data_IF_637320266913
#
_entry.id   IF_637320266913
#
_cell.length_a   1.000
_cell.length_b   1.000
_cell.length_c   1.000
_cell.angle_alpha   90.00
_cell.angle_beta   90.00
_cell.angle_gamma   90.00
#
_symmetry.space_group_name_H-M   'P 1'
#
loop_
_entity.id
_entity.type
_entity.pdbx_description
1 polymer ?
#
# COMPACT_ATOMS: atom_id res chain seq x y z
N UNK A 1 20.54 -0.86 -16.54
CA UNK A 1 20.30 -2.04 -15.98
C UNK A 1 21.91 -2.42 -14.78
N UNK A 2 22.64 -2.58 -15.10
CA UNK A 2 23.53 -2.97 -14.25
C UNK A 2 24.06 -1.88 -13.21
N UNK A 3 23.94 -0.51 -12.86
CA UNK A 3 23.82 -0.19 -11.96
C UNK A 3 22.84 -0.57 -10.65
N UNK A 4 21.47 -0.71 -11.25
CA UNK A 4 20.81 -1.37 -10.27
C UNK A 4 21.24 -2.69 -9.63
N UNK A 5 21.41 -3.41 -10.63
CA UNK A 5 22.12 -5.01 -9.83
C UNK A 5 23.48 -5.17 -9.14
N UNK A 6 24.48 -4.15 -9.19
CA UNK A 6 25.37 -3.67 -8.33
C UNK A 6 24.86 -2.94 -6.96
N UNK A 7 24.00 -1.91 -6.90
CA UNK A 7 23.10 -1.60 -6.14
C UNK A 7 23.04 -2.96 -4.71
N UNK A 8 21.89 -3.72 -5.66
CA UNK A 8 21.08 -4.45 -5.03
C UNK A 8 22.36 -5.80 -4.58
N UNK A 9 23.46 -5.98 -5.28
CA UNK A 9 24.37 -6.63 -4.45
C UNK A 9 25.13 -6.36 -3.50
N UNK A 10 25.45 -4.91 -3.08
CA UNK A 10 25.45 -4.53 -2.63
C UNK A 10 25.05 -4.40 -0.92
N UNK A 11 23.80 -4.15 -1.25
CA UNK A 11 22.56 -4.42 -0.12
C UNK A 11 22.65 -5.70 0.53
N UNK A 12 23.24 -6.71 -0.18
CA UNK A 12 23.16 -8.29 -0.14
C UNK A 12 24.08 -8.57 0.84
N UNK A 13 25.61 -8.39 0.09
CA UNK A 13 26.90 -8.12 0.82
C UNK A 13 26.64 -7.41 2.11
N UNK A 14 26.27 -6.07 1.95
CA UNK A 14 26.17 -5.68 3.89
C UNK A 14 25.07 -6.69 4.43
N UNK A 15 24.65 -7.18 4.00
CA UNK A 15 23.31 -8.19 5.09
C UNK A 15 21.83 -6.67 5.19
N UNK A 16 21.82 -5.84 4.45
CA UNK A 16 20.54 -5.05 4.57
C UNK A 16 19.86 -5.83 3.31
N UNK A 17 19.65 -6.60 2.72
CA UNK A 17 18.72 -7.73 1.66
C UNK A 17 18.99 -8.90 2.04
N UNK A 18 18.03 -9.25 2.15
CA UNK A 18 18.39 -11.02 1.56
C UNK A 18 16.89 -11.29 1.11
N UNK A 19 17.42 -12.33 -0.22
CA UNK A 19 16.53 -12.75 -1.22
C UNK A 19 15.76 -14.26 -0.90
N UNK A 20 15.15 -13.79 -0.84
CA UNK A 20 14.09 -15.14 -0.79
C UNK A 20 13.72 -15.83 -2.68
N UNK A 21 13.22 -17.22 -2.16
CA UNK A 21 13.01 -17.78 -4.09
C UNK A 21 11.92 -19.18 -2.78
N UNK A 22 10.78 -18.83 -3.40
CA UNK A 22 9.84 -20.16 -3.38
C UNK A 22 8.71 -19.81 -3.81
N UNK A 23 7.95 -21.72 -4.86
CA UNK A 23 7.01 -21.33 -5.44
C UNK A 23 7.40 -20.38 -7.10
N UNK A 24 8.37 -20.93 -7.52
CA UNK A 24 8.51 -19.71 -8.77
C UNK A 24 8.78 -17.95 -8.28
N UNK A 25 8.25 -17.99 -7.42
CA UNK A 25 8.43 -16.23 -6.86
C UNK A 25 9.85 -15.85 -6.20
N UNK A 26 10.57 -14.73 -7.46
CA UNK A 26 12.01 -14.39 -6.24
C UNK A 26 11.72 -13.35 -5.68
N UNK A 27 12.17 -12.34 -4.76
CA UNK A 27 11.94 -11.09 -4.20
C UNK A 27 12.78 -10.81 -3.24
N UNK A 28 13.42 -9.64 -2.89
CA UNK A 28 14.18 -9.35 -1.91
C UNK A 28 13.16 -8.74 -0.42
N UNK A 29 13.96 -8.83 0.74
CA UNK A 29 13.40 -8.52 2.41
C UNK A 29 14.06 -7.74 2.72
N UNK A 30 14.04 -6.97 3.79
CA UNK A 30 14.82 -6.21 4.21
C UNK A 30 15.83 -7.62 5.17
N UNK A 31 16.96 -7.21 5.51
CA UNK A 31 17.64 -7.80 6.53
C UNK A 31 17.38 -7.32 7.90
N UNK A 32 17.93 -7.75 9.15
CA UNK A 32 17.72 -7.27 10.64
C UNK A 32 18.38 -5.77 10.64
N UNK A 33 19.61 -5.63 9.50
CA UNK A 33 20.31 -5.14 9.85
C UNK A 33 19.77 -3.76 9.38
N UNK A 34 18.94 -4.16 7.97
CA UNK A 34 18.82 -2.90 7.58
C UNK A 34 17.29 -1.97 8.80
N UNK A 35 16.74 -2.95 9.13
CA UNK A 35 15.69 -2.69 10.12
C UNK A 35 16.31 -1.99 11.60
N UNK A 36 17.14 -2.25 11.67
CA UNK A 36 17.54 -1.86 12.70
C UNK A 36 18.30 -0.56 12.59
N UNK A 37 19.17 -0.27 11.36
CA UNK A 37 19.40 1.04 10.68
C UNK A 37 18.10 1.73 10.30
N UNK A 38 17.21 0.94 9.74
CA UNK A 38 15.94 2.34 9.43
C UNK A 38 15.60 2.71 11.08
N UNK A 39 14.83 1.94 11.93
CA UNK A 39 14.61 2.53 13.66
C UNK A 39 15.67 3.37 13.85
N UNK A 40 16.69 3.03 13.74
CA UNK A 40 17.63 4.04 14.73
C UNK A 40 17.52 5.44 14.51
N UNK A 41 17.59 5.35 12.39
CA UNK A 41 17.74 6.66 12.20
C UNK A 41 16.93 7.97 12.01
N UNK A 42 14.99 6.77 11.40
CA UNK A 42 14.18 7.52 11.24
C UNK A 42 13.53 7.00 12.27
N UNK A 43 12.90 6.58 13.71
CA UNK A 43 11.97 5.87 13.73
C UNK A 43 10.65 6.45 14.35
N UNK A 44 10.29 7.42 14.30
CA UNK A 44 9.12 8.07 13.97
C UNK A 44 8.29 7.42 12.57
N UNK A 45 9.21 7.78 11.32
CA UNK A 45 8.96 7.43 10.00
C UNK A 45 8.71 5.51 9.71
N UNK A 46 9.57 4.99 10.18
CA UNK A 46 9.79 3.73 10.12
C UNK A 46 9.06 2.50 10.95
N UNK A 47 8.85 2.96 12.46
CA UNK A 47 7.90 2.54 13.48
C UNK A 47 7.04 1.41 13.19
N UNK A 48 6.07 2.58 12.21
CA UNK A 48 4.79 2.00 11.94
C UNK A 48 4.66 0.43 11.13
N UNK A 49 5.34 0.70 10.22
CA UNK A 49 5.97 -0.32 8.97
C UNK A 49 7.19 -1.84 9.63
N UNK A 50 7.84 -1.19 9.76
CA UNK A 50 8.69 -2.53 10.88
C UNK A 50 8.15 -3.09 11.70
N UNK A 51 7.12 -2.98 12.21
CA UNK A 51 6.58 -3.88 13.63
C UNK A 51 6.76 -5.48 13.43
N UNK A 52 7.02 -6.16 14.54
CA UNK A 52 7.31 -7.70 14.49
C UNK A 52 8.90 -7.65 14.00
N UNK A 53 8.92 -9.45 14.65
CA UNK A 53 10.03 -9.96 13.99
C UNK A 53 10.01 -10.05 12.33
N UNK A 54 11.81 -9.66 11.37
CA UNK A 54 11.90 -9.90 10.05
C UNK A 54 11.80 -11.64 10.11
N UNK A 55 11.93 -12.43 11.11
CA UNK A 55 11.70 -14.09 10.87
C UNK A 55 10.11 -14.49 10.83
N UNK A 56 9.21 -13.93 11.43
CA UNK A 56 8.19 -13.93 11.12
C UNK A 56 7.07 -14.27 9.39
N UNK A 57 8.12 -13.76 8.83
CA UNK A 57 7.53 -14.35 7.32
C UNK A 57 7.55 -15.66 7.40
N UNK A 58 7.83 -16.71 8.24
CA UNK A 58 7.46 -17.64 8.18
C UNK A 58 5.64 -17.99 7.91
N UNK A 59 4.98 -17.18 8.38
CA UNK A 59 3.91 -17.16 8.28
C UNK A 59 2.91 -16.56 6.96
N UNK A 60 3.95 -16.72 6.09
CA UNK A 60 3.53 -15.65 4.13
C UNK A 60 3.78 -16.46 3.88
N UNK A 61 3.83 -18.18 3.80
CA UNK A 61 4.12 -18.83 3.02
C UNK A 61 3.35 -19.29 1.87
N UNK A 62 1.90 -18.78 2.16
CA UNK A 62 0.94 -18.97 1.00
C UNK A 62 1.05 -18.07 -0.15
N UNK A 63 1.01 -18.95 -1.24
CA UNK A 63 1.14 -18.09 -2.78
C UNK A 63 0.73 -16.95 -2.80
N UNK A 64 -0.65 -17.41 -2.51
CA UNK A 64 -1.77 -15.92 -2.41
C UNK A 64 -1.48 -14.23 -1.53
N UNK A 65 -0.83 -14.77 -0.54
CA UNK A 65 -0.25 -13.85 0.59
C UNK A 65 0.63 -12.88 -0.27
N UNK A 66 1.60 -14.04 -0.95
CA UNK A 66 3.09 -13.16 -1.18
C UNK A 66 3.03 -12.48 -2.72
N UNK A 67 1.75 -12.88 -3.66
CA UNK A 67 1.32 -12.24 -4.60
C UNK A 67 0.86 -11.06 -4.21
N UNK A 68 0.01 -10.83 -3.14
CA UNK A 68 -0.69 -9.66 -2.55
C UNK A 68 0.51 -8.99 -2.28
N UNK A 69 1.40 -8.88 -1.31
CA UNK A 69 2.50 -8.40 -1.27
C UNK A 69 3.56 -7.73 -2.28
N UNK A 70 3.88 -8.70 -3.53
CA UNK A 70 4.26 -8.22 -4.53
C UNK A 70 3.57 -6.76 -5.45
N UNK A 71 2.21 -6.83 -5.14
CA UNK A 71 0.82 -6.38 -5.73
C UNK A 71 0.96 -5.00 -5.05
N UNK A 72 1.29 -5.20 -3.78
CA UNK A 72 1.23 -3.68 -2.98
C UNK A 72 2.66 -3.27 -3.14
N UNK A 73 3.67 -4.30 -3.05
CA UNK A 73 5.20 -3.13 -3.39
C UNK A 73 5.17 -2.82 -4.64
N UNK A 74 4.46 -3.31 -5.41
CA UNK A 74 4.51 -2.49 -7.37
C UNK A 74 3.89 -1.21 -6.85
N UNK A 75 2.99 -1.27 -6.77
CA UNK A 75 1.57 -0.03 -6.03
C UNK A 75 2.35 1.36 -5.12
N UNK A 76 3.12 0.56 -4.21
CA UNK A 76 4.28 1.46 -3.29
C UNK A 76 5.10 2.08 -4.73
N UNK A 77 5.89 1.59 -5.11
CA UNK A 77 6.84 1.72 -5.95
C UNK A 77 6.27 3.14 -6.96
N UNK A 78 5.00 2.48 -7.91
CA UNK A 78 4.42 3.20 -8.20
C UNK A 78 3.86 5.14 -7.97
N UNK A 79 3.63 4.92 -6.41
CA UNK A 79 3.18 6.07 -5.82
C UNK A 79 4.15 6.82 -5.69
N UNK A 80 5.22 6.51 -4.97
CA UNK A 80 6.09 7.24 -4.95
C UNK A 80 7.28 7.58 -6.58
N UNK A 81 7.18 7.32 -7.59
CA UNK A 81 7.93 7.56 -8.50
C UNK A 81 6.90 8.80 -8.90
N UNK A 82 5.41 8.59 -8.50
CA UNK A 82 4.22 10.00 -8.89
C UNK A 82 4.65 10.58 -7.68
N UNK A 83 5.37 11.05 -6.84
CA UNK A 83 5.78 12.06 -5.57
C UNK A 83 4.46 12.05 -4.72
N UNK A 84 3.61 10.62 -4.65
CA UNK A 84 2.65 10.55 -3.85
C UNK A 84 3.50 10.51 -2.21
N UNK A 85 2.36 10.68 -1.60
CA UNK A 85 3.26 10.88 0.16
C UNK A 85 2.20 9.10 0.58
N UNK A 86 3.33 8.49 1.00
CA UNK A 86 3.72 7.03 1.15
C UNK A 86 3.70 7.00 3.12
N UNK A 87 4.82 7.79 3.63
CA UNK A 87 4.68 7.46 5.32
C UNK A 87 3.91 8.33 5.70
N UNK A 88 3.38 8.15 7.05
CA UNK A 88 2.35 8.41 8.17
C UNK A 88 2.76 9.97 8.32
N UNK A 89 4.53 10.25 9.09
CA UNK A 89 4.71 11.82 8.61
C UNK A 89 4.42 12.71 7.79
N UNK A 90 3.82 12.59 6.18
CA UNK A 90 3.80 12.70 5.04
C UNK A 90 2.17 12.62 5.03
N UNK A 91 1.42 12.21 5.41
CA UNK A 91 -0.09 11.99 5.35
C UNK A 91 -1.06 12.60 6.48
N UNK A 92 -2.12 13.64 5.97
CA UNK A 92 -3.58 14.11 7.10
C UNK A 92 -3.79 12.79 7.55
N UNK A 93 -3.76 13.71 8.71
CA UNK A 93 -4.07 12.80 9.71
C UNK A 93 -5.95 12.60 9.68
N UNK A 94 -6.43 11.81 8.20
CA UNK A 94 -7.85 12.15 7.94
C UNK A 94 -8.87 11.35 8.72
N UNK A 95 -7.97 10.18 9.51
CA UNK A 95 -8.43 9.12 10.11
C UNK A 95 -8.67 9.18 11.36
N UNK A 96 -7.96 10.21 11.79
CA UNK A 96 -7.14 10.40 13.34
C UNK A 96 -8.42 10.52 14.42
N UNK A 97 -8.50 10.28 15.81
CA UNK A 97 -9.59 11.05 16.37
C UNK A 97 -9.84 12.52 16.44
N UNK A 98 -11.05 13.11 16.91
CA UNK A 98 -10.67 14.56 16.79
C UNK A 98 -9.80 14.98 17.99
N UNK A 99 -8.68 16.13 17.88
CA UNK A 99 -7.79 17.08 18.40
C UNK A 99 -6.31 16.58 17.71
N UNK A 100 -5.61 16.11 16.84
CA UNK A 100 -5.23 16.21 16.09
C UNK A 100 -4.56 17.30 15.17
N UNK A 101 -3.82 18.25 15.14
CA UNK A 101 -3.58 19.30 14.36
C UNK A 101 -3.04 18.44 13.17
N UNK A 102 -3.10 18.70 11.69
CA UNK A 102 -2.62 18.49 10.60
C UNK A 102 -1.61 19.14 10.71
N UNK A 103 -0.07 18.58 10.82
CA UNK A 103 1.16 19.44 9.96
C UNK A 103 0.87 19.27 8.88
N UNK A 104 1.95 20.14 8.37
CA UNK A 104 2.25 20.01 6.92
C UNK A 104 1.56 18.86 5.91
N UNK A 105 0.47 18.83 5.36
CA UNK A 105 -0.20 17.52 4.55
C UNK A 105 0.36 17.83 3.39
N UNK A 106 0.59 16.69 2.74
CA UNK A 106 1.44 16.24 1.41
C UNK A 106 0.21 15.60 0.50
N UNK A 107 -0.46 16.28 -0.07
CA UNK A 107 -1.18 15.72 -1.41
C UNK A 107 -0.58 15.52 -2.83
N UNK A 108 -0.82 14.52 -3.59
CA UNK A 108 -1.70 13.48 -2.92
C UNK A 108 -1.00 12.65 -2.13
N UNK A 109 -1.64 11.82 -1.39
CA UNK A 109 -1.41 10.52 0.09
C UNK A 109 -2.17 9.22 -0.26
N UNK A 110 -1.42 8.32 -0.31
CA UNK A 110 -1.81 7.05 -0.15
C UNK A 110 -1.79 5.98 1.24
N UNK A 111 -2.43 5.75 1.53
CA UNK A 111 -3.40 4.55 2.44
C UNK A 111 -2.95 3.53 1.96
N UNK A 112 -2.34 2.40 2.30
CA UNK A 112 -2.41 1.04 1.70
C UNK A 112 -3.26 0.03 2.40
N UNK A 113 -4.31 -1.08 2.06
CA UNK A 113 -4.85 -1.71 2.36
C UNK A 113 -4.88 -2.22 3.69
N UNK A 114 -3.87 -2.37 4.55
CA UNK A 114 -3.22 -2.50 5.92
C UNK A 114 -3.82 -1.41 6.62
N UNK A 115 -3.33 -0.03 6.37
CA UNK A 115 -3.60 1.62 7.14
C UNK A 115 -4.91 1.63 6.79
N UNK A 116 -5.97 1.03 5.51
CA UNK A 116 -7.83 1.34 5.76
C UNK A 116 -7.97 0.69 6.98
N UNK A 117 -7.31 -0.81 7.06
CA UNK A 117 -7.86 -1.83 7.83
C UNK A 117 -7.77 -1.44 9.64
N UNK A 118 -6.43 -0.96 9.41
CA UNK A 118 -6.64 -0.38 10.81
C UNK A 118 -7.24 1.01 11.31
N UNK A 119 -7.60 1.55 10.47
CA UNK A 119 -8.87 2.83 10.78
C UNK A 119 -10.11 2.44 11.27
N UNK A 120 -10.21 0.68 11.11
CA UNK A 120 -11.30 0.12 11.56
C UNK A 120 -12.30 -0.05 10.64
N UNK A 121 -11.98 0.19 9.15
CA UNK A 121 -12.94 -0.72 7.95
C UNK A 121 -13.07 -2.03 7.68
N UNK A 122 -14.40 -2.49 7.90
CA UNK A 122 -14.56 -3.72 7.57
C UNK A 122 -14.02 -4.28 5.86
N UNK A 123 -12.70 -5.12 6.19
CA UNK A 123 -11.99 -5.15 5.14
C UNK A 123 -12.59 -7.00 4.69
N UNK A 124 -13.17 -7.21 5.52
CA UNK A 124 -13.97 -8.68 5.05
C UNK A 124 -13.94 -8.85 3.52
N UNK A 125 -14.85 -7.80 3.66
CA UNK A 125 -15.04 -7.87 1.80
C UNK A 125 -14.26 -7.31 1.02
N UNK A 126 -12.92 -7.21 1.46
CA UNK A 126 -11.60 -6.68 0.62
C UNK A 126 -10.77 -7.77 0.21
N UNK A 127 -11.09 -8.90 0.84
CA UNK A 127 -10.29 -10.19 0.80
C UNK A 127 -10.03 -10.57 -0.70
N UNK A 128 -11.14 -10.95 -1.09
CA UNK A 128 -10.86 -11.21 -2.48
C UNK A 128 -11.15 -10.27 -3.93
N UNK A 129 -11.01 -9.22 -3.48
CA UNK A 129 -10.76 -7.94 -4.51
C UNK A 129 -8.81 -8.04 -4.41
N UNK A 130 -8.72 -7.25 -5.89
CA UNK A 130 -7.16 -6.52 -5.91
C UNK A 130 -6.77 -5.32 -5.56
N UNK A 131 -7.51 -4.86 -4.32
CA UNK A 131 -7.77 -3.75 -3.58
C UNK A 131 -6.41 -3.47 -2.91
N UNK A 132 -5.54 -2.87 -3.32
CA UNK A 132 -4.30 -2.41 -2.96
C UNK A 132 -3.93 -1.07 -1.74
N UNK A 133 -5.01 -0.21 -2.09
CA UNK A 133 -5.65 0.94 -0.91
C UNK A 133 -6.14 2.21 -1.56
N UNK A 134 -5.99 3.23 -0.71
CA UNK A 134 -6.42 4.82 -1.58
C UNK A 134 -5.55 5.50 -1.54
N UNK A 135 -5.60 6.55 -2.51
CA UNK A 135 -5.10 7.61 -3.17
C UNK A 135 -6.02 8.08 -2.75
N UNK A 136 -5.51 9.53 -1.70
CA UNK A 136 -6.33 10.62 -1.78
C UNK A 136 -5.76 12.02 -2.19
N UNK A 137 -6.64 12.55 -2.86
CA UNK A 137 -6.20 13.92 -3.32
C UNK A 137 -7.09 15.22 -2.86
N UNK A 138 -6.53 16.26 -3.15
CA UNK A 138 -7.37 17.73 -2.65
C UNK A 138 -8.79 17.79 -3.55
N UNK A 139 -8.72 16.62 -4.55
CA UNK A 139 -10.14 16.66 -5.24
C UNK A 139 -11.36 15.63 -5.34
N UNK A 140 -10.52 14.43 -4.86
CA UNK A 140 -11.35 13.40 -4.83
C UNK A 140 -10.45 11.66 -4.01
N UNK A 141 -11.08 10.60 -3.67
CA UNK A 141 -10.36 9.81 -3.43
C UNK A 141 -10.87 8.56 -3.73
N UNK A 142 -9.65 7.98 -4.46
CA UNK A 142 -9.22 6.68 -6.06
C UNK A 142 -8.84 5.39 -5.04
N UNK A 143 -9.92 4.47 -5.16
CA UNK A 143 -9.78 3.10 -4.93
C UNK A 143 -8.99 2.63 -5.67
N UNK A 144 -7.52 2.20 -5.33
CA UNK A 144 -6.87 1.23 -5.95
C UNK A 144 -6.65 0.18 -6.20
N UNK A 145 -6.81 -0.85 -7.35
CA UNK A 145 -6.28 -1.92 -7.78
C UNK A 145 -5.25 -2.13 -8.76
N UNK A 146 -4.27 -3.23 -7.92
CA UNK A 146 -3.64 -3.87 -8.92
C UNK A 146 -3.24 -5.10 -9.54
N UNK A 147 -3.79 -5.15 -10.77
CA UNK A 147 -4.16 -6.50 -11.82
C UNK A 147 -2.56 -6.98 -12.01
N UNK A 148 -1.33 -6.23 -11.82
CA UNK A 148 -0.24 -7.14 -12.12
C UNK A 148 -0.18 -7.66 -13.39
N UNK A 149 0.27 -8.44 -14.28
CA UNK A 149 0.83 -9.37 -15.65
C UNK A 149 -0.45 -10.06 -15.33
N UNK A 150 -1.44 -10.04 -14.90
CA UNK A 150 -2.54 -10.83 -14.63
C UNK A 150 -3.85 -10.51 -15.11
N UNK A 151 -4.71 -11.45 -16.41
CA UNK A 151 -5.92 -10.60 -16.93
C UNK A 151 -6.67 -11.13 -15.17
N UNK A 152 -7.22 -9.97 -14.74
CA UNK A 152 -8.18 -9.63 -13.48
C UNK A 152 -9.59 -10.12 -14.09
N UNK A 153 -9.82 -11.41 -13.93
CA UNK A 153 -11.43 -11.15 -13.67
C UNK A 153 -12.48 -10.34 -12.58
N UNK A 154 -12.47 -9.56 -13.51
CA UNK A 154 -13.66 -8.34 -12.52
C UNK A 154 -14.71 -9.08 -12.34
N UNK A 155 -15.18 -8.80 -10.45
CA UNK A 155 -16.14 -9.20 -10.35
C UNK A 155 -17.16 -8.38 -10.19
N UNK A 156 -17.77 -7.34 -10.75
CA UNK A 156 -18.31 -6.27 -10.00
C UNK A 156 -19.32 -6.35 -9.28
N UNK A 157 -19.40 -7.17 -8.58
CA UNK A 157 -20.12 -7.52 -6.71
C UNK A 157 -18.95 -7.10 -5.68
N UNK A 158 -17.81 -7.59 -6.09
CA UNK A 158 -16.50 -7.27 -5.40
C UNK A 158 -16.14 -5.58 -5.58
N UNK A 159 -16.56 -5.26 -6.32
CA UNK A 159 -16.27 -3.84 -7.43
C UNK A 159 -17.35 -2.54 -6.12
N UNK A 160 -18.60 -2.97 -6.47
CA UNK A 160 -19.22 -1.93 -5.52
C UNK A 160 -19.38 -2.26 -4.23
N UNK A 161 -18.73 -3.76 -3.86
CA UNK A 161 -18.65 -3.38 -2.24
C UNK A 161 -17.76 -2.58 -1.71
N UNK A 162 -16.55 -2.33 -2.62
CA UNK A 162 -15.19 -1.73 -2.43
C UNK A 162 -15.88 -0.59 -2.30
N UNK A 163 -16.55 0.14 -3.59
CA UNK A 163 -16.85 1.44 -3.57
C UNK A 163 -18.11 2.03 -2.01
N UNK A 164 -18.97 1.24 -1.86
CA UNK A 164 -19.69 1.03 -1.04
C UNK A 164 -19.35 1.32 0.54
N UNK A 165 -18.13 0.64 0.44
CA UNK A 165 -17.12 0.31 1.87
C UNK A 165 -16.51 2.01 2.15
N UNK A 166 -15.76 2.19 0.45
CA UNK A 166 -15.12 4.21 0.60
C UNK A 166 -16.34 4.86 0.60
N UNK A 167 -17.41 4.88 0.56
CA UNK A 167 -18.62 5.70 1.05
C UNK A 167 -19.24 5.42 1.97
N UNK A 168 -18.79 4.43 2.42
CA UNK A 168 -19.11 4.58 4.59
C UNK A 168 -18.34 5.18 4.76
N UNK A 169 -16.76 4.93 4.89
CA UNK A 169 -15.83 5.55 5.13
C UNK A 169 -15.85 6.62 5.36
N UNK A 170 -16.13 7.73 4.05
CA UNK A 170 -16.86 9.03 3.63
C UNK A 170 -17.70 9.39 4.73
N UNK A 171 -18.66 8.69 4.82
CA UNK A 171 -19.77 8.69 5.55
C UNK A 171 -19.87 9.03 7.43
N UNK A 172 -19.17 8.57 7.53
CA UNK A 172 -17.94 8.19 9.02
C UNK A 172 -17.37 9.56 9.64
N UNK A 173 -16.32 9.72 8.43
CA UNK A 173 -15.33 10.35 9.31
C UNK A 173 -15.21 11.74 8.39
N UNK A 174 -16.05 12.18 8.15
CA UNK A 174 -15.82 14.28 8.16
C UNK A 174 -15.49 14.64 6.45
N UNK A 175 -15.18 13.85 5.72
CA UNK A 175 -15.04 13.66 4.30
C UNK A 175 -15.71 14.25 3.69
N UNK A 176 -17.29 13.86 4.46
CA UNK A 176 -18.65 14.51 3.42
C UNK A 176 -18.43 16.16 3.47
N UNK A 177 -18.00 16.86 4.49
CA UNK A 177 -17.88 18.10 4.01
C UNK A 177 -16.54 18.72 3.21
N UNK A 178 -15.75 17.72 2.73
CA UNK A 178 -14.78 17.79 1.53
C UNK A 178 -15.04 17.08 0.25
N UNK A 179 -15.94 16.30 0.51
CA UNK A 179 -15.25 15.53 -0.57
C UNK A 179 -17.17 14.61 -1.30
N UNK A 180 -18.06 14.67 -2.16
CA UNK A 180 -19.03 14.59 -2.26
C UNK A 180 -19.04 12.95 -2.72
N UNK A 181 -20.08 12.43 -2.88
CA UNK A 181 -20.27 10.85 -3.26
C UNK A 181 -19.71 11.11 -5.36
N UNK A 182 -19.53 11.52 -5.84
CA UNK A 182 -19.03 11.57 -6.73
C UNK A 182 -17.53 11.38 -6.99
N UNK A 183 -16.70 12.45 -6.21
CA UNK A 183 -14.97 12.31 -5.78
C UNK A 183 -14.59 10.86 -5.39
N UNK A 184 -15.27 10.06 -5.09
CA UNK A 184 -14.97 8.49 -5.29
C UNK A 184 -15.14 7.96 -6.30
N UNK A 185 -13.61 7.48 -6.78
CA UNK A 185 -13.26 6.60 -8.08
C UNK A 185 -12.49 5.70 -7.85
N UNK A 186 -12.75 4.57 -8.93
CA UNK A 186 -11.62 3.54 -8.99
C UNK A 186 -10.44 3.69 -10.12
N UNK A 187 -8.87 3.24 -9.68
CA UNK A 187 -7.94 3.72 -10.36
C UNK A 187 -7.55 1.87 -10.30
N UNK A 188 -7.10 1.66 -11.95
CA UNK A 188 -6.17 0.37 -11.91
C UNK A 188 -5.15 0.74 -12.24
N UNK A 189 -3.61 0.23 -11.38
CA UNK A 189 -2.48 -0.17 -12.16
C UNK A 189 -2.65 -1.66 -12.89
N UNK A 190 -1.71 -1.63 -13.88
CA UNK A 190 -1.43 -2.68 -14.82
C UNK A 190 -0.25 -2.46 -15.37
N UNK A 191 0.23 -3.25 -15.56
CA UNK A 191 1.46 -3.80 -16.60
C UNK A 191 1.62 -2.98 -18.63
N UNK A 192 -0.06 -2.90 -18.49
CA UNK A 192 -0.55 -2.55 -19.91
C UNK A 192 -1.72 -1.92 -20.11
N UNK A 193 -2.01 -1.39 -21.07
CA UNK A 193 -3.49 -0.83 -21.30
C UNK A 193 -4.25 -2.00 -21.48
N UNK A 194 -3.67 -2.68 -22.33
CA UNK A 194 -4.27 -4.20 -22.98
C UNK A 194 -4.88 -5.04 -21.91
N UNK A 195 -4.06 -5.12 -20.72
CA UNK A 195 -4.50 -5.64 -19.41
C UNK A 195 -5.62 -4.91 -18.70
N UNK A 196 -6.12 -3.67 -18.53
CA UNK A 196 -6.83 -2.78 -18.18
C UNK A 196 -8.55 -2.65 -18.73
N UNK A 197 -8.01 -3.39 -19.57
CA UNK A 197 -9.79 -3.80 -20.36
C UNK A 197 -9.99 -5.17 -20.90
#
# INVERSE_FOLDING_TARGET
>A
PYYLESVVTDLKKSGLLRTYYRDKLRGYRLGVRAKNRLLDNWPERFAPYLTGDTDTNRLKSEIGRRLRLHRLAETYVTMDNAGVGLFQDEKPKVFAPQGYSDGAVKYPSFYSSREVKEMGVDTTQIRSSRFTGVLLTSGGIYVTYNSSAALMKWRYKSEMRVKALMWSVLCQQRLTGQYNADAVQGVILGESMELAY
#
